data_IF_100779765552
#
_entry.id   IF_100779765552
#
_cell.length_a   1.000
_cell.length_b   1.000
_cell.length_c   1.000
_cell.angle_alpha   90.00
_cell.angle_beta   90.00
_cell.angle_gamma   90.00
#
_symmetry.space_group_name_H-M   'P 1'
#
loop_
_entity.id
_entity.type
_entity.pdbx_description
1 polymer ?
#
# COMPACT_ATOMS: atom_id res chain seq x y z
N UNK A 1 22.07 10.44 26.69
CA UNK A 1 20.70 9.85 26.34
C UNK A 1 19.35 11.16 26.40
N UNK A 2 19.60 11.55 24.85
CA UNK A 2 18.69 11.83 24.07
C UNK A 2 17.62 11.33 23.55
N UNK A 3 16.26 10.85 24.16
CA UNK A 3 15.49 10.05 23.37
C UNK A 3 14.66 11.12 23.00
N UNK A 4 14.95 10.63 21.03
CA UNK A 4 14.50 11.34 20.09
C UNK A 4 13.12 10.73 20.27
N UNK A 5 11.86 11.69 21.08
CA UNK A 5 10.71 11.74 20.58
C UNK A 5 10.31 12.10 19.06
N UNK A 6 9.97 11.24 18.07
CA UNK A 6 9.91 11.55 17.02
C UNK A 6 7.75 11.47 17.01
N UNK A 7 7.60 12.47 16.95
CA UNK A 7 6.62 13.29 16.47
C UNK A 7 5.16 13.17 16.15
N UNK A 8 4.37 13.12 17.18
CA UNK A 8 3.09 13.03 17.68
C UNK A 8 1.82 13.35 16.54
N UNK A 9 1.89 13.26 15.36
CA UNK A 9 1.10 13.84 14.34
C UNK A 9 0.21 13.20 13.61
N UNK A 10 0.91 11.28 13.39
CA UNK A 10 -0.15 10.73 12.88
C UNK A 10 -1.19 9.50 13.59
N UNK A 11 -1.15 9.81 15.08
CA UNK A 11 -1.68 8.39 15.60
C UNK A 11 -3.72 8.81 15.26
N UNK A 12 -4.14 9.69 14.68
CA UNK A 12 -5.23 9.80 14.90
C UNK A 12 -6.38 10.85 14.06
N UNK A 13 -6.08 10.28 12.98
CA UNK A 13 -6.59 10.97 11.58
C UNK A 13 -8.53 11.10 12.11
N UNK A 14 -8.95 12.50 11.71
CA UNK A 14 -10.26 12.57 11.49
C UNK A 14 -11.07 11.44 10.70
N UNK A 15 -12.26 11.85 10.77
CA UNK A 15 -13.15 10.84 9.57
C UNK A 15 -12.97 11.57 8.32
N UNK A 16 -12.67 12.37 8.51
CA UNK A 16 -12.47 13.22 6.68
C UNK A 16 -11.08 13.00 6.20
N UNK A 17 -10.11 12.81 7.23
CA UNK A 17 -8.72 12.80 6.50
C UNK A 17 -8.12 11.30 6.41
N UNK A 18 -9.40 10.25 6.98
CA UNK A 18 -9.13 8.92 7.08
C UNK A 18 -9.69 8.32 4.93
N UNK A 19 -10.90 9.30 5.07
CA UNK A 19 -11.45 8.79 4.00
C UNK A 19 -10.50 9.25 2.90
N UNK A 20 -9.68 10.78 2.94
CA UNK A 20 -9.31 11.20 2.07
C UNK A 20 -7.95 10.33 1.78
N UNK A 21 -7.76 9.61 2.77
CA UNK A 21 -6.45 8.83 2.52
C UNK A 21 -6.56 7.20 2.12
N UNK A 22 -7.82 7.08 2.31
CA UNK A 22 -8.17 5.37 1.38
C UNK A 22 -8.37 5.87 -0.17
N UNK A 23 -9.29 6.99 -0.06
CA UNK A 23 -9.79 7.28 -1.73
C UNK A 23 -8.11 7.59 -2.59
N UNK A 24 -7.02 8.31 -1.99
CA UNK A 24 -6.38 8.77 -2.21
C UNK A 24 -5.22 7.05 -2.33
N UNK A 25 -5.19 6.00 -1.75
CA UNK A 25 -4.94 4.82 -1.99
C UNK A 25 -5.65 3.76 -2.94
N UNK A 26 -6.86 3.96 -3.14
CA UNK A 26 -7.52 3.63 -3.60
C UNK A 26 -7.26 3.84 -5.43
N UNK A 27 -6.91 4.60 -5.52
CA UNK A 27 -6.70 5.82 -6.99
C UNK A 27 -5.55 4.95 -7.20
N UNK A 28 -4.05 4.81 -6.25
CA UNK A 28 -2.99 4.77 -6.76
C UNK A 28 -3.24 3.30 -7.15
N UNK A 29 -3.57 2.14 -6.28
CA UNK A 29 -3.82 1.05 -6.80
C UNK A 29 -4.47 0.42 -8.09
N UNK A 30 -5.55 1.28 -8.45
CA UNK A 30 -6.22 1.42 -9.45
C UNK A 30 -5.57 1.60 -10.36
N UNK A 31 -4.52 2.77 -10.25
CA UNK A 31 -3.40 2.97 -11.70
C UNK A 31 -2.84 1.94 -11.88
N UNK A 32 -2.05 1.10 -10.46
CA UNK A 32 -1.21 0.07 -11.03
C UNK A 32 -1.75 -0.89 -11.61
N UNK A 33 -2.71 -1.52 -10.81
CA UNK A 33 -3.94 -2.52 -12.01
C UNK A 33 -3.93 -2.28 -13.22
N UNK A 34 -4.33 -1.10 -13.83
CA UNK A 34 -4.46 -0.67 -15.25
C UNK A 34 -3.11 -0.59 -16.20
N UNK A 35 -1.96 -0.60 -14.92
CA UNK A 35 -0.69 0.16 -15.70
C UNK A 35 0.07 -1.87 -15.15
N UNK A 36 -0.21 -3.01 -15.45
CA UNK A 36 -0.08 -3.72 -14.49
C UNK A 36 1.20 -3.60 -13.67
N UNK A 37 1.25 -3.08 -12.79
CA UNK A 37 1.66 -3.06 -12.31
C UNK A 37 3.21 -2.26 -11.58
N UNK A 38 3.07 -1.63 -12.79
CA UNK A 38 4.24 -0.68 -13.50
C UNK A 38 4.16 0.88 -12.44
N UNK A 39 4.83 0.93 -11.02
CA UNK A 39 4.56 2.07 -10.31
C UNK A 39 5.34 3.59 -10.84
N UNK A 40 6.19 3.77 -12.10
CA UNK A 40 6.63 4.57 -12.50
C UNK A 40 5.77 5.88 -13.35
N UNK A 41 4.54 4.78 -13.54
CA UNK A 41 3.32 5.24 -14.48
C UNK A 41 2.21 6.36 -13.40
N UNK A 42 2.47 5.60 -11.98
CA UNK A 42 1.65 6.15 -11.06
C UNK A 42 2.36 7.01 -10.09
N UNK A 43 3.24 7.69 -10.22
CA UNK A 43 4.23 8.85 -9.43
C UNK A 43 3.25 9.57 -8.54
N UNK A 44 2.80 10.23 -9.70
CA UNK A 44 1.74 11.37 -8.93
C UNK A 44 0.85 10.94 -8.05
N UNK A 45 0.00 9.95 -8.25
CA UNK A 45 -0.53 9.27 -7.07
C UNK A 45 -0.02 9.01 -6.41
N UNK A 46 0.61 8.32 -6.40
CA UNK A 46 1.60 7.74 -5.61
C UNK A 46 2.09 8.72 -4.20
N UNK A 47 2.58 10.18 -4.79
CA UNK A 47 2.36 11.29 -3.81
C UNK A 47 1.78 11.59 -3.20
N UNK A 48 0.39 11.47 -3.83
CA UNK A 48 -0.68 11.89 -2.75
C UNK A 48 -0.99 11.22 -1.60
N UNK A 49 -1.10 9.86 -2.52
CA UNK A 49 -0.92 8.95 -1.30
C UNK A 49 0.06 8.75 0.07
N UNK A 50 0.97 8.87 -0.28
CA UNK A 50 2.33 9.12 0.53
C UNK A 50 1.14 10.23 1.61
N UNK A 51 1.34 11.26 1.15
CA UNK A 51 1.06 12.68 1.86
C UNK A 51 -0.40 13.11 2.26
N UNK A 52 -1.03 11.92 1.78
CA UNK A 52 -2.61 12.09 2.69
C UNK A 52 -2.96 10.73 4.01
N UNK A 53 -1.71 10.05 3.52
CA UNK A 53 -1.61 9.26 4.64
C UNK A 53 -0.49 9.01 5.53
N UNK A 54 -0.71 8.78 7.22
CA UNK A 54 0.00 8.01 8.10
C UNK A 54 0.99 7.10 7.68
N UNK A 55 2.83 7.63 7.68
CA UNK A 55 3.68 6.21 7.50
C UNK A 55 3.33 4.71 7.62
N UNK A 56 2.74 4.43 8.48
CA UNK A 56 2.20 3.31 9.33
C UNK A 56 1.54 2.45 8.13
N UNK A 57 0.26 3.65 7.64
CA UNK A 57 -0.95 2.95 7.28
C UNK A 57 -0.58 2.93 5.47
N UNK A 58 0.38 3.38 4.93
CA UNK A 58 1.04 3.61 3.76
C UNK A 58 2.01 2.05 3.90
N UNK A 59 2.58 2.05 4.06
CA UNK A 59 3.69 0.28 5.19
C UNK A 59 2.95 -0.81 4.99
N UNK A 60 1.59 -0.84 5.48
CA UNK A 60 0.62 -1.63 5.51
C UNK A 60 0.20 -2.26 4.48
N UNK A 61 -0.25 -1.09 3.93
CA UNK A 61 -1.24 -0.79 2.96
C UNK A 61 -0.74 -1.93 1.28
N UNK A 62 0.28 -0.87 1.40
CA UNK A 62 1.48 -1.30 0.42
C UNK A 62 1.43 -3.05 0.72
N UNK A 63 2.37 -3.65 2.11
CA UNK A 63 1.99 -5.08 1.87
C UNK A 63 1.04 -5.68 1.74
N UNK A 64 -0.08 -4.65 2.10
CA UNK A 64 -1.24 -6.46 1.84
C UNK A 64 -2.06 -6.03 0.48
N UNK A 65 -1.73 -4.73 -0.53
CA UNK A 65 -1.63 -5.10 -2.20
C UNK A 65 -0.38 -6.60 -2.28
N UNK A 66 0.63 -6.59 -1.85
CA UNK A 66 1.41 -7.50 -2.69
C UNK A 66 0.93 -8.63 -2.04
N UNK A 67 0.06 -8.95 -0.92
CA UNK A 67 -0.07 -10.30 -0.42
C UNK A 67 -1.42 -10.20 -1.31
N UNK A 68 -2.43 -9.44 -1.49
CA UNK A 68 -3.33 -9.79 -2.47
C UNK A 68 -3.17 -9.80 -3.66
N UNK A 69 -2.29 -9.28 -4.50
CA UNK A 69 -1.77 -9.71 -5.58
C UNK A 69 -0.85 -10.93 -5.68
N UNK A 70 -0.27 -11.78 -4.63
CA UNK A 70 0.58 -13.10 -4.23
C UNK A 70 -0.72 -13.73 -4.36
N UNK A 71 -1.62 -13.73 -3.65
CA UNK A 71 -2.59 -14.66 -3.44
C UNK A 71 -3.60 -14.69 -4.73
N UNK A 72 -4.17 -13.57 -5.45
CA UNK A 72 -4.22 -13.19 -6.80
C UNK A 72 -3.67 -15.02 -7.81
N UNK A 73 -2.51 -14.48 -7.60
CA UNK A 73 -1.71 -15.14 -8.66
C UNK A 73 -1.91 -17.07 -8.17
N UNK A 74 -1.73 -17.07 -7.06
CA UNK A 74 -1.78 -18.38 -6.35
C UNK A 74 -3.11 -19.13 -6.68
N UNK A 75 -4.14 -18.84 -6.73
CA UNK A 75 -5.67 -19.00 -7.45
C UNK A 75 -5.59 -19.33 -8.43
N UNK A 76 -5.10 -18.45 -9.42
CA UNK A 76 -4.92 -18.49 -10.86
C UNK A 76 -4.15 -19.92 -11.22
N UNK A 77 -2.88 -19.38 -11.01
CA UNK A 77 -1.54 -20.34 -11.23
C UNK A 77 -1.71 -21.70 -10.74
N UNK A 78 -1.92 -21.68 -9.24
CA UNK A 78 -1.69 -22.64 -8.68
C UNK A 78 -0.13 -22.99 -7.87
N UNK A 79 0.29 -23.92 -7.00
CA UNK A 79 1.34 -24.06 -6.56
C UNK A 79 2.63 -24.86 -7.02
N UNK A 80 3.55 -24.53 -7.35
CA UNK A 80 4.72 -25.51 -8.13
C UNK A 80 4.73 -26.71 -6.99
N UNK A 81 4.74 -28.03 -6.58
CA UNK A 81 5.26 -28.55 -6.05
C UNK A 81 6.90 -28.64 -5.57
N UNK A 82 7.47 -28.38 -4.40
CA UNK A 82 8.74 -28.71 -4.17
C UNK A 82 9.14 -30.01 -4.42
N UNK A 83 9.98 -30.57 -5.23
CA UNK A 83 10.22 -32.06 -5.72
C UNK A 83 11.10 -32.55 -4.42
N UNK A 84 9.80 -33.22 -3.49
CA UNK A 84 10.81 -34.22 -2.34
C UNK A 84 12.04 -35.18 -2.82
N UNK A 85 12.96 -34.57 -3.32
CA UNK A 85 14.21 -35.47 -3.21
C UNK A 85 14.65 -36.90 -1.71
#
# INVERSE_FOLDING_TARGET
>A
MKYNIMSSKEEFLSKNERTKCWSSRDHFWECLRSNNDKADKCTDLRLIYESSCPVQWVKHFDRKYNYLKFKEKMEKDGYEPLNEK
#
